data_IF_778422330526
#
_entry.id   IF_778422330526
#
_cell.length_a   1.000
_cell.length_b   1.000
_cell.length_c   1.000
_cell.angle_alpha   90.00
_cell.angle_beta   90.00
_cell.angle_gamma   90.00
#
_symmetry.space_group_name_H-M   'P 1'
#
loop_
_entity.id
_entity.type
_entity.pdbx_description
1 polymer ?
#
# COMPACT_ATOMS: atom_id res chain seq x y z
N UNK A 1 8.83 44.92 21.12
CA UNK A 1 10.38 43.99 21.66
C UNK A 1 9.38 42.95 21.74
N UNK A 2 10.02 41.71 21.41
CA UNK A 2 9.63 39.88 21.71
C UNK A 2 8.68 39.89 20.92
N UNK A 3 8.93 38.89 19.55
CA UNK A 3 8.24 37.41 19.46
C UNK A 3 10.19 37.05 18.97
N UNK A 4 10.47 36.13 19.63
CA UNK A 4 11.48 35.27 18.87
C UNK A 4 11.05 34.26 18.21
N UNK A 5 11.27 34.34 17.31
CA UNK A 5 11.47 33.21 16.18
C UNK A 5 12.33 32.20 16.94
N UNK A 6 11.53 31.08 17.42
CA UNK A 6 12.18 29.57 17.10
C UNK A 6 12.18 29.46 15.98
N UNK A 7 14.04 28.86 15.71
CA UNK A 7 14.67 27.93 14.97
C UNK A 7 13.68 27.35 14.14
N UNK A 8 13.12 27.21 13.01
CA UNK A 8 12.21 26.70 12.47
C UNK A 8 13.56 25.64 11.50
N UNK A 9 14.14 24.66 12.53
CA UNK A 9 14.70 23.58 12.15
C UNK A 9 14.23 22.50 10.64
N UNK A 10 15.12 22.78 9.90
CA UNK A 10 13.72 21.78 8.45
C UNK A 10 13.56 20.75 8.82
N UNK A 11 12.12 19.90 8.53
CA UNK A 11 11.26 19.57 8.83
C UNK A 11 11.27 18.69 7.66
N UNK A 12 11.82 17.35 7.64
CA UNK A 12 10.78 15.91 6.81
C UNK A 12 10.01 16.23 6.47
N UNK A 13 9.82 16.34 4.87
CA UNK A 13 8.39 16.13 4.39
C UNK A 13 8.13 14.69 4.04
N UNK A 14 6.96 14.33 4.53
CA UNK A 14 6.23 13.06 4.09
C UNK A 14 5.25 13.09 2.95
N UNK A 15 5.97 11.92 1.96
CA UNK A 15 4.77 11.94 0.80
C UNK A 15 4.53 10.26 0.99
N UNK A 16 3.19 10.19 0.52
CA UNK A 16 2.42 8.94 0.62
C UNK A 16 1.90 8.41 -0.28
N UNK A 17 1.97 7.72 -1.58
CA UNK A 17 1.85 7.49 -2.94
C UNK A 17 1.85 5.31 -3.00
N UNK A 18 0.48 5.64 -4.52
CA UNK A 18 0.45 4.27 -4.14
C UNK A 18 0.71 4.32 -6.01
N UNK A 19 1.77 3.07 -6.25
CA UNK A 19 2.07 2.74 -7.16
C UNK A 19 2.42 1.48 -7.87
N UNK A 20 2.01 1.17 -8.82
CA UNK A 20 2.20 -0.68 -9.34
C UNK A 20 2.95 -0.92 -9.67
N UNK A 21 3.60 -2.18 -8.98
CA UNK A 21 4.85 -2.72 -8.61
C UNK A 21 5.22 -3.18 -10.38
N UNK A 22 6.49 -2.41 -10.43
CA UNK A 22 7.28 -2.97 -11.89
C UNK A 22 6.81 -1.38 -13.00
N UNK A 23 6.13 -0.80 -12.79
CA UNK A 23 4.87 0.27 -13.68
C UNK A 23 5.66 2.02 -13.03
N UNK A 24 6.49 1.96 -11.86
CA UNK A 24 6.82 3.13 -11.33
C UNK A 24 7.17 3.76 -12.99
N UNK A 25 6.94 5.35 -13.55
CA UNK A 25 7.06 6.48 -14.53
C UNK A 25 7.19 8.04 -13.78
N UNK A 26 7.96 8.98 -14.73
CA UNK A 26 7.56 10.51 -13.73
C UNK A 26 6.42 10.87 -14.59
N UNK A 27 5.17 9.89 -14.95
CA UNK A 27 3.84 10.21 -15.32
C UNK A 27 2.85 11.11 -13.75
N UNK A 28 1.94 11.39 -14.05
CA UNK A 28 0.87 11.77 -12.93
C UNK A 28 0.66 10.39 -12.76
N UNK A 29 0.81 9.57 -11.83
CA UNK A 29 0.63 10.40 -9.77
C UNK A 29 1.73 10.52 -9.78
N UNK A 30 3.27 9.89 -9.83
CA UNK A 30 4.31 9.76 -9.19
C UNK A 30 4.83 11.49 -9.44
N UNK A 31 4.84 11.70 -10.47
CA UNK A 31 6.04 12.89 -11.16
C UNK A 31 6.05 14.29 -10.67
N UNK A 32 4.56 14.93 -10.03
CA UNK A 32 3.83 15.76 -9.82
C UNK A 32 3.70 15.57 -8.21
N UNK A 33 3.83 14.38 -7.69
CA UNK A 33 3.78 14.26 -5.99
C UNK A 33 5.34 14.37 -5.52
N UNK A 34 6.04 14.09 -6.36
CA UNK A 34 7.71 14.07 -5.50
C UNK A 34 8.50 15.64 -6.54
N UNK A 35 8.05 15.71 -7.58
CA UNK A 35 8.86 16.79 -8.60
C UNK A 35 8.22 18.50 -7.63
N UNK A 36 7.28 18.25 -7.41
CA UNK A 36 6.96 19.49 -6.48
C UNK A 36 8.00 20.11 -4.76
N UNK A 37 8.33 18.57 -4.61
CA UNK A 37 9.33 19.02 -3.28
C UNK A 37 10.64 18.87 -4.00
N UNK A 38 10.53 18.85 -4.95
CA UNK A 38 12.28 18.97 -5.43
C UNK A 38 12.80 17.48 -5.29
N UNK A 39 12.61 16.48 -5.32
CA UNK A 39 12.81 14.99 -5.65
C UNK A 39 12.96 14.66 -7.07
N UNK A 40 14.18 14.27 -7.26
CA UNK A 40 14.40 13.44 -8.51
C UNK A 40 13.78 12.25 -8.61
N UNK A 41 12.14 12.05 -9.47
CA UNK A 41 11.19 11.48 -9.51
C UNK A 41 11.92 10.33 -10.39
N UNK A 42 12.86 10.78 -11.38
CA UNK A 42 13.81 9.13 -12.35
C UNK A 42 14.21 8.10 -11.66
N UNK A 43 14.60 8.88 -10.58
CA UNK A 43 15.52 7.92 -9.72
C UNK A 43 14.74 7.08 -8.69
N UNK A 44 14.06 7.97 -8.25
CA UNK A 44 12.43 6.76 -7.40
C UNK A 44 12.06 5.56 -8.49
N UNK A 45 12.01 6.14 -9.36
CA UNK A 45 11.16 5.32 -10.31
C UNK A 45 11.90 4.10 -10.56
N UNK A 46 13.53 4.24 -11.00
CA UNK A 46 14.19 3.35 -11.16
C UNK A 46 14.80 2.61 -9.78
N UNK A 47 14.92 2.79 -9.14
CA UNK A 47 14.77 2.29 -7.53
C UNK A 47 13.65 1.54 -7.11
N UNK A 48 12.39 1.93 -7.34
CA UNK A 48 11.20 1.08 -6.84
C UNK A 48 11.01 0.01 -7.83
N UNK A 49 11.19 -0.19 -9.13
CA UNK A 49 10.99 -0.79 -10.34
C UNK A 49 12.16 -2.22 -9.82
N UNK A 50 13.17 -1.69 -9.13
CA UNK A 50 14.35 -2.45 -9.07
C UNK A 50 13.79 -3.45 -7.78
N UNK A 51 13.34 -2.91 -6.91
CA UNK A 51 12.75 -3.63 -5.75
C UNK A 51 11.50 -4.12 -5.61
N UNK A 52 10.82 -3.65 -6.73
CA UNK A 52 9.38 -4.53 -6.93
C UNK A 52 9.66 -5.60 -8.10
N UNK A 53 10.75 -5.70 -8.49
CA UNK A 53 10.58 -6.51 -9.88
C UNK A 53 10.04 -8.07 -9.51
N UNK A 54 10.01 -8.31 -7.86
CA UNK A 54 9.89 -9.50 -8.03
C UNK A 54 8.45 -10.31 -7.70
N UNK A 55 7.71 -8.76 -7.77
CA UNK A 55 6.20 -8.85 -7.45
C UNK A 55 5.61 -8.69 -8.58
N UNK A 56 4.10 -9.39 -8.77
CA UNK A 56 3.32 -9.26 -10.03
C UNK A 56 2.94 -7.85 -10.43
N UNK A 57 3.27 -7.19 -11.97
CA UNK A 57 3.56 -5.95 -12.51
C UNK A 57 2.28 -5.20 -11.94
N UNK A 58 2.24 -4.49 -12.00
CA UNK A 58 0.50 -3.55 -11.64
C UNK A 58 0.17 -3.39 -10.50
N UNK A 59 0.70 -4.66 -9.15
CA UNK A 59 0.13 -4.59 -8.05
C UNK A 59 0.34 -3.23 -7.47
N UNK A 60 -0.65 -2.99 -6.61
CA UNK A 60 -0.46 -1.48 -6.05
C UNK A 60 0.05 -1.77 -4.62
N UNK A 61 1.46 -0.84 -4.82
CA UNK A 61 2.29 -0.99 -3.61
C UNK A 61 2.18 -0.03 -3.24
N UNK A 62 1.44 0.67 -1.86
CA UNK A 62 2.01 1.78 -1.33
C UNK A 62 3.66 1.81 -0.94
N UNK A 63 3.62 2.90 -0.44
CA UNK A 63 5.33 3.68 -0.73
C UNK A 63 5.02 5.49 0.32
N UNK A 64 5.90 4.84 1.10
CA UNK A 64 5.65 6.35 2.01
C UNK A 64 7.31 6.65 2.00
N UNK A 65 7.19 7.95 0.90
CA UNK A 65 8.71 8.91 0.59
C UNK A 65 9.01 9.99 1.75
N UNK A 66 9.82 9.81 2.40
CA UNK A 66 10.64 10.77 3.29
C UNK A 66 11.73 12.11 2.64
N UNK A 67 10.98 12.97 2.61
CA UNK A 67 12.08 13.95 1.71
C UNK A 67 12.93 14.51 2.72
N UNK A 68 14.07 14.56 2.69
CA UNK A 68 15.12 15.77 3.67
C UNK A 68 14.86 17.19 3.01
N UNK A 69 15.43 17.75 3.84
CA UNK A 69 15.45 19.22 3.51
C UNK A 69 16.78 19.48 2.28
N UNK A 70 17.50 18.54 2.73
CA UNK A 70 19.25 18.74 1.36
C UNK A 70 18.43 18.01 0.05
N UNK A 71 16.93 17.61 0.01
CA UNK A 71 16.48 17.28 -1.28
C UNK A 71 16.72 15.82 -1.79
N UNK A 72 17.37 15.14 -0.31
CA UNK A 72 17.87 13.46 -0.46
C UNK A 72 16.21 13.20 -0.32
N UNK A 73 16.15 11.88 -1.06
CA UNK A 73 14.67 11.25 -0.02
C UNK A 73 15.36 9.33 0.20
N UNK A 74 14.48 9.07 0.92
CA UNK A 74 14.22 8.12 1.86
C UNK A 74 12.74 7.54 1.16
N UNK A 75 12.39 6.19 1.01
CA UNK A 75 11.24 5.81 1.01
C UNK A 75 11.57 4.23 1.40
N UNK A 76 10.49 4.16 2.12
CA UNK A 76 9.68 2.50 2.38
C UNK A 76 8.41 1.87 1.55
N UNK A 77 9.19 0.91 0.86
CA UNK A 77 7.61 0.23 0.09
C UNK A 77 7.27 -0.43 1.73
N UNK A 78 5.42 -0.79 1.23
CA UNK A 78 4.42 -1.46 2.29
C UNK A 78 3.78 -2.58 1.41
N UNK A 79 3.26 -3.64 2.14
CA UNK A 79 2.31 -4.72 1.61
C UNK A 79 1.32 -4.01 0.65
N UNK A 80 1.27 -5.02 -0.29
CA UNK A 80 -0.27 -4.42 -1.06
C UNK A 80 -1.17 -4.32 0.29
N UNK A 81 -2.24 -3.70 -0.21
CA UNK A 81 -2.97 -3.39 0.58
C UNK A 81 -4.21 -4.74 0.80
N UNK A 82 -4.51 -5.28 2.32
CA UNK A 82 -4.98 -5.78 2.20
C UNK A 82 -6.89 -6.05 1.68
N UNK A 83 -6.73 -5.29 1.70
CA UNK A 83 -8.34 -4.57 0.77
C UNK A 83 -8.23 -5.48 -0.88
N UNK A 84 -7.36 -4.93 -1.56
CA UNK A 84 -6.93 -5.56 -2.67
C UNK A 84 -6.09 -6.88 -2.63
N UNK A 85 -5.49 -7.51 -1.77
CA UNK A 85 -5.40 -9.00 -2.07
C UNK A 85 -6.22 -9.46 -1.72
N UNK A 86 -7.22 -9.69 -0.55
CA UNK A 86 -8.89 -10.09 -0.24
C UNK A 86 -9.21 -9.83 -1.67
N UNK A 87 -9.63 -9.04 -2.58
CA UNK A 87 -10.23 -8.72 -3.67
C UNK A 87 -9.70 -9.77 -5.00
N UNK A 88 -8.18 -9.92 -4.77
CA UNK A 88 -7.36 -10.45 -5.81
C UNK A 88 -8.09 -12.06 -5.78
N UNK A 89 -7.73 -12.48 -4.35
CA UNK A 89 -8.16 -13.98 -4.06
C UNK A 89 -9.12 -14.58 -4.31
N UNK A 90 -10.30 -13.57 -4.44
CA UNK A 90 -11.61 -13.79 -4.49
C UNK A 90 -12.51 -13.74 -6.26
N UNK A 91 -11.22 -13.10 -6.80
CA UNK A 91 -11.56 -13.21 -8.43
C UNK A 91 -12.54 -12.01 -8.27
N UNK A 92 -12.83 -10.67 -7.41
CA UNK A 92 -13.76 -10.14 -7.66
C UNK A 92 -14.15 -9.20 -8.41
N UNK A 93 -15.43 -8.73 -8.87
CA UNK A 93 -16.08 -8.13 -10.36
C UNK A 93 -14.95 -6.55 -10.22
N UNK A 94 -14.26 -6.51 -11.43
CA UNK A 94 -13.78 -5.32 -12.00
C UNK A 94 -14.83 -4.00 -11.79
N UNK A 95 -14.56 -2.98 -12.02
CA UNK A 95 -15.40 -1.55 -12.01
C UNK A 95 -14.88 -1.34 -13.42
N UNK A 96 -15.64 -0.54 -13.66
CA UNK A 96 -15.30 0.35 -14.94
C UNK A 96 -14.30 1.16 -15.50
N UNK A 97 -13.15 1.37 -14.19
CA UNK A 97 -12.09 1.55 -14.07
C UNK A 97 -10.74 0.44 -14.19
N UNK A 98 -11.21 -0.74 -14.20
CA UNK A 98 -10.38 -1.77 -14.14
C UNK A 98 -10.26 -2.28 -12.76
N UNK A 99 -10.77 -1.83 -11.71
CA UNK A 99 -10.17 -2.00 -10.31
C UNK A 99 -11.09 -3.05 -9.67
N UNK A 100 -11.07 -3.98 -9.27
CA UNK A 100 -11.52 -4.42 -8.23
C UNK A 100 -12.47 -4.65 -7.31
N UNK A 101 -13.89 -4.47 -6.99
CA UNK A 101 -14.57 -3.72 -6.12
C UNK A 101 -15.07 -5.03 -5.14
N UNK A 102 -15.58 -4.17 -3.87
CA UNK A 102 -16.15 -4.92 -2.90
C UNK A 102 -17.37 -4.90 -2.92
N UNK A 103 -18.15 -5.41 -2.05
CA UNK A 103 -19.62 -5.16 -1.80
C UNK A 103 -20.31 -3.70 -1.80
N UNK A 104 -21.11 -3.48 -2.24
CA UNK A 104 -21.71 -1.86 -2.03
C UNK A 104 -22.25 -2.17 -0.89
N UNK A 105 -23.24 -3.07 -0.34
CA UNK A 105 -23.38 -3.13 1.06
C UNK A 105 -23.01 -4.59 1.85
N UNK A 106 -21.96 -4.38 2.53
CA UNK A 106 -21.30 -5.27 3.40
C UNK A 106 -22.35 -6.08 4.55
N UNK A 107 -22.50 -6.87 4.62
CA UNK A 107 -23.36 -7.76 5.23
C UNK A 107 -24.64 -8.16 4.74
N UNK A 108 -25.10 -7.74 3.62
CA UNK A 108 -26.44 -8.02 2.15
C UNK A 108 -25.48 -8.23 1.32
N UNK A 109 -24.59 -8.14 0.62
CA UNK A 109 -23.77 -8.62 -0.34
C UNK A 109 -22.77 -9.46 -0.30
N UNK A 110 -22.36 -10.85 -0.65
CA UNK A 110 -21.27 -11.03 -0.99
C UNK A 110 -20.41 -11.01 -2.24
N UNK A 111 -19.41 -10.97 -2.31
CA UNK A 111 -18.39 -10.72 -3.11
C UNK A 111 -17.85 -11.66 -3.97
N UNK A 112 -17.77 -12.53 -2.74
CA UNK A 112 -16.89 -14.19 -2.92
C UNK A 112 -16.43 -14.72 -1.42
N UNK A 113 -16.14 -15.75 -1.66
CA UNK A 113 -15.55 -16.61 -0.61
C UNK A 113 -13.94 -16.95 -0.52
N UNK A 114 -13.44 -16.87 0.48
CA UNK A 114 -12.09 -17.22 0.42
C UNK A 114 -12.14 -18.50 1.74
N UNK A 115 -11.10 -19.54 1.57
CA UNK A 115 -10.98 -19.90 2.67
C UNK A 115 -9.80 -19.75 3.46
N UNK A 116 -9.69 -20.02 5.01
CA UNK A 116 -8.43 -20.01 5.83
C UNK A 116 -6.93 -20.08 5.13
N UNK A 117 -6.17 -21.38 4.16
CA UNK A 117 -5.45 -21.19 3.67
C UNK A 117 -5.09 -19.79 3.19
N UNK A 118 -6.15 -18.95 2.24
CA UNK A 118 -5.57 -18.13 1.66
C UNK A 118 -5.54 -17.00 2.56
N UNK A 119 -6.07 -16.82 3.38
CA UNK A 119 -5.96 -15.78 4.62
C UNK A 119 -4.89 -15.53 5.19
N UNK A 120 -4.08 -16.94 5.67
CA UNK A 120 -2.96 -17.04 5.91
C UNK A 120 -1.78 -16.75 5.26
N UNK A 121 -1.65 -17.24 3.55
CA UNK A 121 -0.82 -16.51 2.63
C UNK A 121 -0.74 -15.31 2.32
N UNK A 122 -2.02 -14.44 2.98
CA UNK A 122 -1.64 -13.24 3.01
C UNK A 122 -1.19 -12.48 4.56
N UNK A 123 -1.63 -13.27 5.16
CA UNK A 123 -0.72 -13.12 6.80
C UNK A 123 0.44 -13.06 6.27
N UNK A 124 1.05 -14.10 6.02
CA UNK A 124 2.22 -14.33 5.51
C UNK A 124 2.97 -12.98 4.80
N UNK A 125 2.08 -12.84 3.72
CA UNK A 125 2.87 -11.59 2.80
C UNK A 125 2.90 -10.54 3.76
N UNK A 126 1.76 -9.89 4.44
CA UNK A 126 2.19 -8.76 5.71
C UNK A 126 2.84 -8.48 6.52
N UNK A 127 3.34 -9.78 6.95
CA UNK A 127 4.09 -9.97 8.20
C UNK A 127 5.38 -9.76 7.50
N UNK A 128 5.98 -10.24 6.01
CA UNK A 128 6.98 -9.49 5.97
C UNK A 128 7.79 -8.28 6.19
N UNK A 129 7.09 -7.30 6.63
CA UNK A 129 7.09 -6.05 6.63
C UNK A 129 7.44 -5.73 7.66
N UNK A 130 8.42 -5.42 8.37
CA UNK A 130 9.11 -4.85 9.21
C UNK A 130 8.40 -4.14 10.24
N UNK A 131 7.58 -3.40 10.11
CA UNK A 131 6.28 -2.55 10.92
C UNK A 131 5.32 -3.74 11.30
N UNK A 132 5.31 -4.80 10.96
CA UNK A 132 3.76 -5.83 11.27
C UNK A 132 5.09 -7.46 12.06
N UNK A 133 6.17 -7.83 11.34
CA UNK A 133 6.90 -8.93 12.17
C UNK A 133 6.69 -9.26 13.75
N UNK A 134 6.51 -8.12 14.44
CA UNK A 134 6.18 -8.69 15.63
C UNK A 134 5.04 -8.77 16.19
N UNK A 135 4.27 -8.93 15.39
CA UNK A 135 2.64 -8.98 15.62
C UNK A 135 2.49 -11.10 15.49
N UNK A 136 1.70 -11.62 16.42
CA UNK A 136 1.24 -13.35 16.16
C UNK A 136 0.98 -13.11 14.74
N UNK A 137 1.39 -14.35 14.31
CA UNK A 137 0.50 -14.56 12.86
C UNK A 137 -0.79 -15.24 12.90
N UNK A 138 -1.51 -15.30 13.87
CA UNK A 138 -2.98 -15.32 14.65
C UNK A 138 -3.68 -13.84 14.51
N UNK A 139 -2.76 -13.33 15.89
CA UNK A 139 -3.56 -11.64 15.28
C UNK A 139 -3.73 -11.12 13.81
N UNK A 140 -2.71 -11.16 13.42
CA UNK A 140 -2.51 -10.68 11.89
C UNK A 140 -3.85 -11.57 11.03
N UNK A 141 -3.95 -12.89 11.17
CA UNK A 141 -4.96 -13.66 10.61
C UNK A 141 -6.32 -12.88 10.82
N UNK A 142 -6.55 -12.63 12.16
CA UNK A 142 -7.85 -12.24 12.85
C UNK A 142 -8.21 -10.93 12.43
N UNK A 143 -6.94 -10.24 11.96
CA UNK A 143 -7.61 -8.79 11.35
C UNK A 143 -7.95 -9.18 10.25
N UNK A 144 -7.17 -9.85 9.07
CA UNK A 144 -7.17 -9.99 7.34
C UNK A 144 -9.34 -10.50 7.69
N UNK A 145 -9.53 -11.28 8.03
CA UNK A 145 -10.86 -11.73 8.38
C UNK A 145 -11.96 -10.79 8.99
N UNK A 146 -11.66 -9.47 9.59
CA UNK A 146 -12.17 -9.02 10.38
C UNK A 146 -12.50 -7.99 9.10
N UNK A 147 -11.09 -7.60 8.34
CA UNK A 147 -11.26 -6.99 7.10
C UNK A 147 -12.18 -7.55 5.70
N UNK A 148 -11.95 -8.55 5.73
CA UNK A 148 -12.90 -9.70 4.67
C UNK A 148 -13.90 -9.88 4.90
N UNK A 149 -15.09 -9.29 6.12
CA UNK A 149 -16.16 -9.07 6.56
C UNK A 149 -16.25 -7.72 6.09
N UNK A 150 -15.83 -6.68 6.09
CA UNK A 150 -16.07 -5.16 5.98
C UNK A 150 -16.31 -4.82 4.44
N UNK A 151 -15.41 -5.77 3.48
CA UNK A 151 -15.73 -5.67 2.44
C UNK A 151 -16.54 -6.54 1.50
N UNK A 152 -17.38 -7.69 2.54
CA UNK A 152 -18.43 -8.55 1.91
C UNK A 152 -18.12 -9.25 1.30
N UNK A 153 -16.51 -9.83 2.12
CA UNK A 153 -16.01 -11.83 1.51
C UNK A 153 -16.54 -12.59 2.79
N UNK A 154 -17.04 -13.72 2.67
CA UNK A 154 -17.22 -14.50 3.46
C UNK A 154 -15.97 -15.67 3.54
N UNK A 155 -15.43 -15.51 4.88
CA UNK A 155 -14.41 -16.59 5.17
C UNK A 155 -15.27 -17.95 5.50
N UNK A 156 -14.38 -18.83 4.78
CA UNK A 156 -14.93 -20.32 4.92
C UNK A 156 -13.62 -20.95 5.87
N UNK A 157 -14.03 -22.05 6.59
CA UNK A 157 -13.00 -22.48 7.36
C UNK A 157 -12.53 -23.90 6.92
#
# INVERSE_FOLDING_TARGET
MSKAKGATGAVDQVVKLIVGAGQASPSPPVGPALGSKGVKSMDFCKEFNARTAHITPGTPMPCRVTVRPDRSFHFDLRTPQTSWLLLNAVEAPRNKKGNRKGASKPGHETVGTISLKHVYEIAKIKQSELRLSGLSLEGLCRSIIYQARSIGINVVA
#
